data_IF_526390553175
#
_entry.id   IF_526390553175
#
_cell.length_a   1.000
_cell.length_b   1.000
_cell.length_c   1.000
_cell.angle_alpha   90.00
_cell.angle_beta   90.00
_cell.angle_gamma   90.00
#
_symmetry.space_group_name_H-M   'P 1'
#
loop_
_entity.id
_entity.type
_entity.pdbx_description
1 polymer ?
#
# COMPACT_ATOMS: atom_id res chain seq x y z
N UNK A 1 15.16 3.68 -50.50
CA UNK A 1 14.90 5.22 -51.27
C UNK A 1 13.45 5.16 -52.39
N UNK A 2 14.10 4.44 -53.45
CA UNK A 2 12.72 4.21 -54.53
C UNK A 2 11.68 3.59 -54.06
N UNK A 3 10.90 2.66 -53.35
CA UNK A 3 10.20 2.32 -52.81
C UNK A 3 9.48 2.96 -51.76
N UNK A 4 10.30 3.87 -50.73
CA UNK A 4 9.53 4.67 -50.22
C UNK A 4 8.89 5.99 -51.17
N UNK A 5 9.35 6.21 -52.08
CA UNK A 5 9.09 7.54 -52.79
C UNK A 5 7.73 6.95 -53.47
N UNK A 6 7.89 5.67 -54.08
CA UNK A 6 6.83 4.90 -54.76
C UNK A 6 5.51 4.87 -54.19
N UNK A 7 5.73 4.54 -52.60
CA UNK A 7 4.41 4.32 -51.50
C UNK A 7 4.23 5.51 -51.36
N UNK A 8 4.94 6.55 -51.10
CA UNK A 8 4.44 8.46 -51.10
C UNK A 8 3.89 8.73 -52.09
N UNK A 9 3.72 8.48 -52.83
CA UNK A 9 2.91 8.99 -54.31
C UNK A 9 1.72 8.10 -54.47
N UNK A 10 1.84 7.03 -54.02
CA UNK A 10 0.66 6.48 -54.25
C UNK A 10 -0.26 6.40 -52.88
N UNK A 11 -0.16 6.95 -52.23
CA UNK A 11 -0.28 7.23 -51.16
C UNK A 11 -1.01 8.66 -51.47
N UNK A 12 -0.54 9.62 -51.57
CA UNK A 12 -1.20 10.95 -52.04
C UNK A 12 -1.94 10.88 -53.33
N UNK A 13 -1.52 9.98 -54.59
CA UNK A 13 -2.69 9.74 -55.50
C UNK A 13 -3.79 9.06 -55.13
N UNK A 14 -3.61 8.42 -53.93
CA UNK A 14 -5.15 7.86 -53.06
C UNK A 14 -5.67 9.03 -52.35
N UNK A 15 -5.34 9.97 -52.00
CA UNK A 15 -6.08 10.88 -51.00
C UNK A 15 -5.94 10.50 -49.67
N UNK A 16 -4.63 8.99 -49.57
CA UNK A 16 -4.85 8.59 -47.94
C UNK A 16 -4.54 9.71 -46.75
N UNK A 17 -3.93 10.83 -47.14
CA UNK A 17 -3.85 11.41 -46.24
C UNK A 17 -4.59 12.60 -45.41
N UNK A 18 -5.72 13.01 -46.16
CA UNK A 18 -6.95 13.75 -45.19
C UNK A 18 -7.48 13.04 -45.14
N UNK A 19 -8.15 11.91 -45.61
CA UNK A 19 -8.89 10.78 -44.59
C UNK A 19 -8.72 10.52 -43.44
N UNK A 20 -7.51 9.68 -43.67
CA UNK A 20 -6.75 9.66 -42.11
C UNK A 20 -6.94 10.63 -41.03
N UNK A 21 -6.88 12.11 -41.52
CA UNK A 21 -6.40 13.19 -40.68
C UNK A 21 -8.25 13.36 -40.06
N UNK A 22 -8.65 13.05 -41.07
CA UNK A 22 -10.35 13.21 -40.69
C UNK A 22 -10.64 12.08 -39.57
N UNK A 23 -10.14 11.05 -39.92
CA UNK A 23 -10.94 9.66 -38.98
C UNK A 23 -9.39 9.88 -37.78
N UNK A 24 -8.53 10.59 -37.21
CA UNK A 24 -8.03 10.74 -36.52
C UNK A 24 -8.76 11.17 -35.12
N UNK A 25 -10.00 12.01 -34.86
CA UNK A 25 -10.92 11.80 -33.49
C UNK A 25 -11.58 10.36 -33.22
N UNK A 26 -11.99 9.79 -34.35
CA UNK A 26 -12.97 8.43 -34.38
C UNK A 26 -12.16 7.46 -33.69
N UNK A 27 -10.62 7.54 -34.94
CA UNK A 27 -9.74 5.76 -33.94
C UNK A 27 -9.07 6.43 -32.54
N UNK A 28 -8.85 7.75 -32.08
CA UNK A 28 -8.39 8.22 -30.40
C UNK A 28 -10.00 7.62 -29.60
N UNK A 29 -11.12 7.73 -30.33
CA UNK A 29 -12.50 7.04 -29.44
C UNK A 29 -12.24 6.02 -29.48
N UNK A 30 -12.44 5.00 -31.03
CA UNK A 30 -11.88 3.70 -30.22
C UNK A 30 -10.99 2.89 -29.66
N UNK A 31 -9.66 3.91 -29.82
CA UNK A 31 -8.73 3.43 -28.77
C UNK A 31 -9.13 3.91 -27.31
N UNK A 32 -9.58 4.81 -26.90
CA UNK A 32 -10.30 4.80 -25.59
C UNK A 32 -11.51 4.04 -24.97
N UNK A 33 -12.30 3.72 -25.89
CA UNK A 33 -13.34 2.49 -25.69
C UNK A 33 -13.01 1.24 -25.47
N UNK A 34 -11.64 1.03 -26.64
CA UNK A 34 -11.40 -0.52 -26.14
C UNK A 34 -10.35 -0.64 -25.20
N UNK A 35 -9.76 0.30 -24.14
CA UNK A 35 -9.04 0.46 -23.25
C UNK A 35 -10.15 0.34 -21.98
N UNK A 36 -11.08 1.22 -22.01
CA UNK A 36 -11.91 1.01 -20.90
C UNK A 36 -12.99 -0.45 -21.17
N UNK A 37 -13.00 -0.38 -22.03
CA UNK A 37 -13.49 -1.94 -22.56
C UNK A 37 -12.83 -3.28 -22.10
N UNK A 38 -11.60 -3.36 -22.05
CA UNK A 38 -10.65 -3.98 -21.38
C UNK A 38 -10.54 -4.34 -20.15
N UNK A 39 -10.53 -3.30 -19.20
CA UNK A 39 -10.73 -3.22 -18.24
C UNK A 39 -11.72 -3.96 -17.36
N UNK A 40 -12.68 -3.44 -18.09
CA UNK A 40 -13.71 -3.72 -17.63
C UNK A 40 -14.33 -5.44 -17.90
N UNK A 41 -13.67 -6.46 -18.84
CA UNK A 41 -13.59 -7.20 -18.82
C UNK A 41 -12.73 -8.44 -18.37
N UNK A 42 -11.64 -7.59 -17.60
CA UNK A 42 -10.76 -8.04 -16.02
C UNK A 42 -11.67 -9.39 -15.40
N UNK A 43 -13.00 -8.86 -14.65
CA UNK A 43 -13.34 -9.25 -13.61
C UNK A 43 -13.92 -10.58 -14.05
N UNK A 44 -14.11 -11.11 -15.47
CA UNK A 44 -14.81 -11.92 -16.35
C UNK A 44 -14.38 -13.43 -16.23
N UNK A 45 -14.81 -14.40 -15.69
CA UNK A 45 -14.43 -16.03 -15.92
C UNK A 45 -13.01 -15.96 -17.10
N UNK A 46 -12.60 -16.47 -16.13
CA UNK A 46 -10.74 -16.51 -17.54
C UNK A 46 -10.04 -15.81 -17.84
N UNK A 47 -10.45 -14.44 -16.94
CA UNK A 47 -9.75 -12.96 -17.31
C UNK A 47 -8.56 -13.04 -16.32
N UNK A 48 -8.72 -13.84 -15.24
CA UNK A 48 -8.04 -13.68 -14.02
C UNK A 48 -7.33 -15.07 -13.40
N UNK A 49 -5.97 -14.58 -12.72
CA UNK A 49 -5.75 -16.03 -12.29
C UNK A 49 -5.80 -16.74 -10.53
N UNK A 50 -5.82 -17.45 -10.11
CA UNK A 50 -5.81 -17.59 -8.89
C UNK A 50 -4.18 -17.23 -8.20
N UNK A 51 -4.21 -16.89 -7.05
CA UNK A 51 -3.13 -16.51 -6.52
C UNK A 51 -2.24 -17.72 -6.27
N UNK A 52 -1.21 -17.72 -6.12
CA UNK A 52 0.05 -18.77 -5.72
C UNK A 52 1.35 -18.05 -5.23
N UNK A 53 2.13 -18.85 -4.50
CA UNK A 53 3.04 -18.14 -3.54
C UNK A 53 4.12 -18.89 -4.76
N UNK A 54 5.30 -17.44 -5.28
CA UNK A 54 6.23 -18.15 -6.22
C UNK A 54 7.33 -18.34 -5.10
N UNK A 55 7.57 -17.70 -4.17
CA UNK A 55 8.98 -18.42 -2.97
C UNK A 55 8.12 -19.26 -2.71
N UNK A 56 9.24 -20.81 -3.07
CA UNK A 56 8.69 -21.96 -2.10
C UNK A 56 9.17 -21.88 -0.73
N UNK A 57 10.43 -20.96 -0.34
CA UNK A 57 10.70 -20.61 1.19
C UNK A 57 9.79 -20.09 1.79
N UNK A 58 8.47 -19.76 1.54
CA UNK A 58 7.60 -19.09 2.63
C UNK A 58 7.00 -20.12 3.13
N UNK A 59 6.53 -20.95 2.40
CA UNK A 59 5.56 -22.36 2.81
C UNK A 59 4.70 -21.88 4.11
N UNK A 60 3.77 -20.93 3.58
CA UNK A 60 2.73 -20.41 5.21
C UNK A 60 2.04 -21.60 5.48
N UNK A 61 1.59 -21.68 6.56
CA UNK A 61 0.76 -22.54 7.24
C UNK A 61 1.30 -24.18 7.52
N UNK A 62 2.29 -23.89 7.01
CA UNK A 62 3.12 -25.37 7.16
C UNK A 62 3.95 -25.86 8.44
N UNK A 63 3.61 -25.42 9.43
CA UNK A 63 3.99 -24.87 10.72
C UNK A 63 2.75 -24.39 11.73
N UNK A 64 2.53 -25.10 12.84
CA UNK A 64 1.64 -25.01 13.56
C UNK A 64 1.99 -23.44 13.97
N UNK A 65 0.83 -22.70 14.33
CA UNK A 65 1.21 -21.57 15.23
C UNK A 65 0.85 -21.71 16.44
N UNK A 66 2.01 -21.38 17.35
CA UNK A 66 1.86 -21.08 18.90
C UNK A 66 1.34 -20.07 19.67
N UNK A 67 1.13 -19.55 18.82
CA UNK A 67 0.80 -17.90 19.81
C UNK A 67 -1.21 -18.38 20.07
N UNK A 68 -1.74 -19.31 21.44
CA UNK A 68 -2.56 -20.12 21.18
C UNK A 68 -3.11 -18.99 22.73
N UNK A 69 -4.06 -20.49 23.43
CA UNK A 69 -4.30 -19.92 24.63
C UNK A 69 -3.59 -19.84 25.99
N UNK A 70 -2.32 -20.14 26.19
CA UNK A 70 -1.49 -19.70 26.70
C UNK A 70 -0.81 -18.31 27.04
N UNK A 71 -0.79 -17.72 25.69
CA UNK A 71 -0.47 -15.98 25.61
C UNK A 71 -1.66 -15.17 26.13
N UNK A 72 -3.00 -15.80 25.83
CA UNK A 72 -4.66 -15.10 25.86
C UNK A 72 -3.92 -13.81 27.17
N UNK A 73 -4.11 -15.07 28.30
CA UNK A 73 -3.70 -14.47 29.95
C UNK A 73 -2.84 -13.26 29.93
N UNK A 74 -1.93 -13.32 29.52
CA UNK A 74 -0.81 -12.55 28.83
C UNK A 74 -1.42 -10.95 28.30
N UNK A 75 -1.62 -11.31 26.92
CA UNK A 75 -2.39 -10.30 26.08
C UNK A 75 -3.15 -9.52 26.99
N UNK A 76 -4.37 -10.34 27.84
CA UNK A 76 -5.20 -9.02 28.21
C UNK A 76 -4.26 -8.05 29.63
N UNK A 77 -3.41 -9.47 30.41
CA UNK A 77 -2.77 -8.10 31.15
C UNK A 77 -2.21 -7.04 30.74
N UNK A 78 -0.99 -7.35 29.51
CA UNK A 78 -0.48 -6.47 28.97
C UNK A 78 -1.95 -4.95 28.48
N UNK A 79 -2.63 -5.46 27.92
CA UNK A 79 -3.95 -4.87 27.57
C UNK A 79 -4.72 -3.93 28.53
N UNK A 80 -4.81 -4.56 29.80
CA UNK A 80 -4.85 -3.54 31.30
C UNK A 80 -4.31 -2.67 31.38
N UNK A 81 -2.71 -3.12 31.45
CA UNK A 81 -1.96 -1.70 31.58
C UNK A 81 -1.88 -0.86 30.57
N UNK A 82 -1.86 -1.00 29.21
CA UNK A 82 -2.34 -0.29 28.47
C UNK A 82 -3.92 0.53 28.01
N UNK A 83 -4.49 0.06 28.64
CA UNK A 83 -5.21 1.13 28.77
C UNK A 83 -5.59 1.88 29.79
N UNK A 84 -4.69 2.49 30.60
CA UNK A 84 -3.84 2.84 31.58
C UNK A 84 -2.72 4.23 30.83
N UNK A 85 -2.33 3.76 29.91
CA UNK A 85 -1.77 4.48 29.17
C UNK A 85 -2.16 5.52 28.19
N UNK A 86 -3.56 5.33 28.17
CA UNK A 86 -4.26 6.31 27.03
C UNK A 86 -4.44 7.84 27.71
N UNK A 87 -4.22 8.24 29.22
CA UNK A 87 -4.03 9.34 29.33
C UNK A 87 -3.09 9.86 29.92
N UNK A 88 -1.54 8.95 29.46
CA UNK A 88 -0.21 9.12 29.71
C UNK A 88 0.73 9.91 28.45
N UNK A 89 1.61 10.71 28.66
CA UNK A 89 2.32 11.70 28.05
C UNK A 89 2.98 10.34 26.74
N UNK A 90 3.27 10.54 25.48
CA UNK A 90 4.00 9.94 24.84
C UNK A 90 5.30 9.31 24.94
N UNK A 91 5.80 10.19 25.87
CA UNK A 91 7.10 9.94 26.08
C UNK A 91 7.12 9.03 27.50
N UNK A 92 6.55 8.85 28.40
CA UNK A 92 5.95 8.10 29.82
C UNK A 92 5.34 6.74 28.83
N UNK A 93 5.21 6.48 28.02
CA UNK A 93 4.56 5.71 27.13
C UNK A 93 5.69 4.81 26.64
N UNK A 94 6.39 5.26 25.82
CA UNK A 94 7.47 4.97 25.32
C UNK A 94 8.73 4.61 26.78
N UNK A 95 8.98 5.36 27.28
CA UNK A 95 9.38 4.54 28.84
C UNK A 95 9.20 3.56 29.06
N UNK A 96 7.73 3.55 29.71
CA UNK A 96 7.26 2.32 29.92
C UNK A 96 7.21 0.88 29.57
N UNK A 97 6.88 0.90 27.79
CA UNK A 97 7.15 -0.01 26.86
C UNK A 97 8.09 0.01 26.75
N UNK A 98 9.30 0.67 26.69
CA UNK A 98 10.88 0.31 26.75
C UNK A 98 11.26 -0.54 27.86
N UNK A 99 10.82 -0.47 28.88
CA UNK A 99 11.45 -0.84 30.11
C UNK A 99 10.61 -2.40 29.86
N UNK A 100 9.61 -2.78 29.78
CA UNK A 100 9.05 -3.93 28.96
C UNK A 100 9.80 -5.23 28.42
N UNK A 101 10.12 -4.22 27.27
CA UNK A 101 10.94 -4.74 25.61
C UNK A 101 12.20 -4.81 26.49
N UNK A 102 12.74 -4.32 27.25
CA UNK A 102 14.27 -4.46 27.62
C UNK A 102 14.18 -5.75 28.83
N UNK A 103 13.04 -5.82 29.60
CA UNK A 103 12.85 -6.97 30.24
C UNK A 103 12.79 -8.52 29.91
N UNK A 104 12.41 -8.32 28.41
CA UNK A 104 12.77 -9.89 27.63
C UNK A 104 13.48 -9.53 26.52
N UNK A 105 14.91 -8.88 26.69
CA UNK A 105 16.16 -9.14 26.37
C UNK A 105 16.41 -8.23 24.80
N UNK A 106 15.48 -7.30 24.32
CA UNK A 106 15.57 -6.02 23.14
C UNK A 106 16.34 -5.06 23.76
N UNK A 107 17.37 -4.93 22.82
CA UNK A 107 17.88 -3.40 23.02
C UNK A 107 16.62 -2.43 22.22
N UNK A 108 16.19 -1.24 23.09
CA UNK A 108 15.69 -0.20 22.94
C UNK A 108 16.49 0.84 22.43
N UNK A 109 15.83 1.72 21.65
CA UNK A 109 16.21 3.23 21.38
C UNK A 109 14.93 4.13 21.15
N UNK A 110 14.68 5.15 21.68
CA UNK A 110 13.38 6.12 21.01
C UNK A 110 14.03 7.62 20.12
N UNK A 111 13.69 7.21 19.54
CA UNK A 111 14.24 8.36 17.92
C UNK A 111 13.19 9.51 18.08
N UNK A 112 13.59 10.64 18.53
CA UNK A 112 13.44 12.29 18.50
C UNK A 112 13.33 12.81 17.51
N UNK A 113 11.71 12.88 16.79
CA UNK A 113 11.33 13.83 15.71
C UNK A 113 10.95 15.18 16.35
N UNK A 114 11.59 16.63 15.54
CA UNK A 114 10.96 17.86 16.06
C UNK A 114 9.51 18.26 15.48
N UNK A 115 8.95 17.32 14.27
CA UNK A 115 8.26 17.41 13.50
C UNK A 115 6.91 16.15 13.96
N UNK A 116 7.34 15.38 14.25
CA UNK A 116 6.58 13.78 14.20
C UNK A 116 6.55 13.31 15.20
N UNK A 117 7.32 13.96 16.36
CA UNK A 117 7.04 13.37 18.08
C UNK A 117 7.98 11.96 18.35
N UNK A 118 8.06 11.25 19.25
CA UNK A 118 8.86 10.68 19.44
C UNK A 118 8.14 9.13 18.94
N UNK A 119 9.38 8.20 18.39
CA UNK A 119 8.92 6.64 18.35
C UNK A 119 9.90 5.70 18.82
N UNK A 120 9.40 4.65 19.98
CA UNK A 120 9.89 3.66 20.62
C UNK A 120 10.60 2.22 19.50
N UNK A 121 11.82 2.04 19.56
CA UNK A 121 11.96 0.61 18.76
C UNK A 121 12.53 -0.19 19.28
N UNK A 122 12.81 -1.52 19.57
CA UNK A 122 13.78 -2.56 20.14
C UNK A 122 14.41 -3.26 18.83
N UNK A 123 15.06 -3.43 18.95
CA UNK A 123 15.55 -4.64 18.41
C UNK A 123 15.89 -5.59 18.77
N UNK A 124 15.87 -7.23 18.54
CA UNK A 124 15.70 -8.29 18.81
C UNK A 124 16.68 -9.32 18.10
N UNK A 125 17.83 -9.66 18.20
CA UNK A 125 19.19 -9.86 17.04
C UNK A 125 18.38 -11.96 17.04
N UNK A 126 18.14 -12.38 16.08
CA UNK A 126 18.17 -13.78 15.89
C UNK A 126 19.33 -14.50 16.29
N UNK A 127 18.75 -15.80 16.76
CA UNK A 127 19.88 -16.94 17.76
C UNK A 127 20.33 -17.66 17.01
N UNK A 128 19.68 -17.54 15.22
CA UNK A 128 20.08 -18.67 14.13
C UNK A 128 20.60 -17.83 13.29
N UNK A 129 20.64 -16.18 13.10
CA UNK A 129 21.24 -15.42 12.21
C UNK A 129 22.57 -14.80 12.34
N UNK A 130 23.04 -14.20 10.90
CA UNK A 130 24.34 -13.23 10.92
C UNK A 130 24.04 -12.06 11.17
N UNK A 131 23.00 -11.73 11.67
CA UNK A 131 22.66 -10.10 11.99
C UNK A 131 22.09 -9.07 11.15
N UNK A 132 22.44 -9.59 9.54
CA UNK A 132 22.37 -8.66 8.21
C UNK A 132 21.07 -8.73 8.36
N UNK A 133 20.21 -9.26 8.19
CA UNK A 133 18.63 -9.22 7.69
C UNK A 133 17.95 -8.92 9.07
N UNK A 134 16.77 -8.53 8.86
CA UNK A 134 15.57 -7.99 9.82
C UNK A 134 14.42 -7.78 8.80
N UNK A 135 13.20 -8.22 10.26
CA UNK A 135 11.75 -7.85 9.74
C UNK A 135 11.20 -7.14 11.25
N UNK A 136 10.70 -6.52 10.48
CA UNK A 136 9.40 -5.44 11.10
C UNK A 136 8.18 -5.81 11.82
N UNK A 137 7.63 -5.35 12.97
CA UNK A 137 6.99 -5.84 14.04
C UNK A 137 6.35 -3.50 13.52
N UNK A 138 5.65 -3.29 13.42
CA UNK A 138 5.23 -1.68 13.68
C UNK A 138 3.56 -1.59 14.16
N UNK A 139 3.47 -1.04 15.14
CA UNK A 139 2.70 -1.07 16.44
C UNK A 139 2.51 0.86 16.32
N UNK A 140 1.44 1.48 15.57
CA UNK A 140 1.36 2.66 16.01
C UNK A 140 0.21 2.59 16.69
N UNK A 141 0.79 3.77 17.80
CA UNK A 141 -0.16 4.07 19.26
C UNK A 141 -1.32 4.24 19.10
N UNK A 142 -2.18 5.19 17.64
CA UNK A 142 -2.99 5.49 17.24
C UNK A 142 -3.19 5.32 15.84
N UNK A 143 -4.19 4.77 15.36
CA UNK A 143 -4.74 3.69 14.36
C UNK A 143 -4.45 4.89 13.02
N UNK A 144 -5.31 4.01 11.78
CA UNK A 144 -5.73 4.68 10.70
C UNK A 144 -6.84 5.46 10.45
N UNK A 145 -7.52 5.11 11.93
CA UNK A 145 -8.79 6.05 11.94
C UNK A 145 -8.73 7.37 13.00
N UNK A 146 -7.68 7.23 13.71
CA UNK A 146 -7.23 8.31 14.72
C UNK A 146 -7.21 7.66 16.23
N UNK A 147 -8.02 6.32 16.26
CA UNK A 147 -8.45 5.54 17.27
C UNK A 147 -7.10 5.02 18.34
N UNK A 148 -7.04 5.04 19.78
CA UNK A 148 -5.77 4.72 20.37
C UNK A 148 -6.03 2.96 20.10
N UNK A 149 -4.87 2.56 19.33
CA UNK A 149 -4.76 1.04 19.21
C UNK A 149 -4.40 0.27 20.46
N UNK A 150 -5.35 0.20 20.99
CA UNK A 150 -5.08 -0.77 22.51
C UNK A 150 -4.57 -2.23 22.62
N UNK A 151 -5.80 -2.80 21.54
CA UNK A 151 -5.41 -4.02 21.00
C UNK A 151 -4.48 -4.55 20.60
N UNK A 152 -4.34 -3.93 19.31
CA UNK A 152 -3.01 -4.17 18.48
C UNK A 152 -1.66 -3.55 19.55
N UNK A 153 -2.02 -2.30 19.91
CA UNK A 153 -0.43 -2.43 21.29
C UNK A 153 -0.38 -3.59 22.38
N UNK A 154 -1.30 -3.87 22.81
CA UNK A 154 -1.40 -5.10 23.82
C UNK A 154 -0.92 -6.10 22.92
N UNK A 155 -1.50 -7.41 21.41
CA UNK A 155 -0.84 -8.10 20.85
C UNK A 155 0.44 -7.61 20.72
N UNK A 156 0.98 -6.41 20.20
CA UNK A 156 2.82 -5.95 19.58
C UNK A 156 3.37 -6.41 20.76
N UNK A 157 3.25 -6.07 21.94
CA UNK A 157 4.03 -6.25 23.35
C UNK A 157 3.69 -7.68 23.19
N UNK A 158 2.90 -8.45 23.31
CA UNK A 158 2.85 -9.63 23.69
C UNK A 158 3.16 -10.61 22.50
N UNK A 159 3.54 -10.28 21.53
CA UNK A 159 4.22 -11.43 20.44
C UNK A 159 5.49 -10.47 20.52
N UNK A 160 5.61 -9.29 20.88
CA UNK A 160 7.76 -9.34 21.46
C UNK A 160 8.06 -9.87 22.20
N UNK A 161 7.44 -9.89 23.02
CA UNK A 161 7.71 -11.36 24.12
C UNK A 161 8.04 -12.79 23.95
N UNK A 162 6.56 -13.45 22.82
CA UNK A 162 6.48 -14.80 22.43
C UNK A 162 7.98 -14.72 21.99
N UNK A 163 8.22 -13.78 20.60
CA UNK A 163 9.21 -14.19 19.90
C UNK A 163 10.52 -13.96 20.19
N UNK A 164 10.54 -12.93 21.59
CA UNK A 164 12.11 -13.40 22.40
C UNK A 164 12.54 -14.81 23.32
N UNK A 165 11.36 -15.40 23.16
CA UNK A 165 11.70 -16.70 23.61
C UNK A 165 11.41 -17.61 22.73
N UNK A 166 11.45 -17.70 22.15
CA UNK A 166 11.24 -18.54 20.82
C UNK A 166 12.86 -19.26 19.79
N UNK A 167 13.48 -19.75 20.05
CA UNK A 167 14.98 -19.91 19.54
C UNK A 167 14.91 -20.52 17.85
N UNK A 168 14.12 -20.11 17.11
CA UNK A 168 13.81 -20.18 15.58
C UNK A 168 13.99 -19.28 14.70
N UNK A 169 14.37 -18.12 15.05
CA UNK A 169 14.80 -16.94 13.98
C UNK A 169 15.97 -16.81 13.63
N UNK A 170 16.16 -16.76 12.51
CA UNK A 170 17.16 -16.67 11.06
C UNK A 170 17.10 -15.18 10.79
N UNK A 171 16.74 -14.22 10.93
CA UNK A 171 16.46 -12.73 10.85
C UNK A 171 16.24 -12.28 12.05
N UNK A 172 16.80 -10.99 12.40
CA UNK A 172 16.31 -9.79 13.24
C UNK A 172 15.24 -9.38 13.59
N UNK A 173 14.68 -9.36 14.76
CA UNK A 173 13.10 -8.69 14.96
C UNK A 173 13.06 -7.24 15.33
N UNK A 174 12.70 -6.44 14.87
CA UNK A 174 12.46 -5.34 15.05
C UNK A 174 10.89 -4.75 15.35
N UNK A 175 10.76 -4.28 16.85
CA UNK A 175 9.37 -4.37 17.17
C UNK A 175 9.15 -2.33 17.30
N UNK A 176 8.31 -1.93 16.53
CA UNK A 176 8.45 -0.42 16.35
C UNK A 176 7.08 0.23 17.19
N UNK A 177 6.99 1.14 18.20
CA UNK A 177 6.16 1.72 18.80
C UNK A 177 6.04 3.42 18.17
N UNK A 178 5.23 3.98 17.02
CA UNK A 178 5.39 4.83 16.59
C UNK A 178 3.93 5.28 16.92
N UNK A 179 4.29 7.16 17.05
CA UNK A 179 2.66 7.98 17.58
C UNK A 179 1.42 7.53 16.72
N UNK A 180 2.09 7.59 15.46
CA UNK A 180 0.86 7.31 14.21
C UNK A 180 1.10 6.43 12.86
N UNK A 181 1.05 5.57 11.90
CA UNK A 181 0.92 4.87 10.74
C UNK A 181 1.15 5.84 9.87
N UNK A 182 1.20 6.97 9.90
CA UNK A 182 1.81 8.09 9.02
C UNK A 182 3.37 8.75 9.03
N UNK A 183 3.59 10.22 9.35
CA UNK A 183 4.45 10.47 9.07
C UNK A 183 5.76 10.00 10.39
N UNK A 184 5.12 9.93 11.22
CA UNK A 184 5.92 9.44 12.55
C UNK A 184 6.77 7.93 11.93
N UNK A 185 5.78 7.17 11.67
CA UNK A 185 6.39 5.83 11.30
C UNK A 185 7.41 6.31 9.94
N UNK A 186 6.92 6.80 9.19
CA UNK A 186 7.39 7.25 8.14
C UNK A 186 9.26 7.85 8.28
N UNK A 187 9.27 8.79 9.16
CA UNK A 187 10.09 9.13 10.07
C UNK A 187 11.84 8.68 10.62
N UNK A 188 10.74 7.16 11.04
CA UNK A 188 11.69 6.50 11.60
C UNK A 188 12.14 5.35 10.50
N UNK A 189 10.85 4.69 9.85
CA UNK A 189 12.25 4.35 8.52
C UNK A 189 12.84 4.89 8.20
N UNK A 190 13.11 6.06 7.67
CA UNK A 190 13.43 7.29 7.19
C UNK A 190 14.91 7.17 7.85
N UNK A 191 15.37 7.61 9.32
CA UNK A 191 15.86 7.59 10.14
C UNK A 191 16.93 6.20 10.11
N UNK A 192 16.07 4.95 10.32
CA UNK A 192 17.30 4.17 9.98
C UNK A 192 17.64 3.61 8.91
N UNK A 193 17.37 4.13 8.10
CA UNK A 193 18.65 3.92 6.56
C UNK A 193 19.71 5.01 6.95
N UNK A 194 19.53 6.15 7.70
CA UNK A 194 20.48 7.43 7.38
C UNK A 194 20.95 7.72 8.56
N UNK A 195 20.17 7.23 9.56
CA UNK A 195 20.70 8.45 10.68
C UNK A 195 20.99 7.32 12.39
N UNK A 196 20.17 6.28 12.51
CA UNK A 196 20.24 5.94 13.79
C UNK A 196 21.40 4.70 14.03
N UNK A 197 21.42 4.75 14.97
CA UNK A 197 22.95 3.60 14.87
C UNK A 197 22.44 2.35 15.87
N UNK A 198 21.35 2.08 16.35
CA UNK A 198 20.51 1.24 16.48
C UNK A 198 19.93 0.68 15.35
N UNK A 199 20.37 -0.70 14.30
CA UNK A 199 20.09 -1.33 13.89
C UNK A 199 20.07 -2.82 13.47
N UNK A 200 19.33 -2.96 13.02
CA UNK A 200 19.33 -4.85 13.16
C UNK A 200 19.28 -5.94 11.37
N UNK A 201 20.29 -4.95 10.74
CA UNK A 201 20.58 -5.00 9.69
C UNK A 201 19.64 -4.26 8.64
N UNK A 202 19.14 -5.24 7.49
CA UNK A 202 18.22 -5.18 6.04
C UNK A 202 17.11 -5.38 6.44
N UNK A 203 16.09 -4.18 6.91
CA UNK A 203 14.68 -4.58 6.65
C UNK A 203 14.04 -5.45 5.26
N UNK A 204 13.64 -6.51 5.58
CA UNK A 204 12.88 -7.18 4.22
C UNK A 204 11.34 -7.27 3.76
N UNK A 205 10.63 -7.05 5.33
CA UNK A 205 9.25 -7.20 5.20
C UNK A 205 8.87 -6.37 6.85
N UNK A 206 7.67 -5.93 6.76
CA UNK A 206 7.08 -4.94 7.64
C UNK A 206 5.51 -5.79 7.95
N UNK A 207 5.04 -6.00 9.35
CA UNK A 207 4.07 -6.12 9.35
C UNK A 207 3.40 -4.95 10.45
N UNK A 208 2.29 -4.45 10.15
CA UNK A 208 1.94 -3.24 10.87
C UNK A 208 0.46 -4.30 11.56
N UNK A 209 0.05 -3.47 13.13
CA UNK A 209 -1.36 -4.01 13.46
C UNK A 209 -1.89 -3.16 13.90
N UNK A 210 -3.25 -3.49 13.38
CA UNK A 210 -4.53 -2.10 13.90
C UNK A 210 -5.51 -2.87 14.19
N UNK A 211 -5.63 -2.31 15.61
CA UNK A 211 -6.93 -2.79 16.15
C UNK A 211 -6.79 -2.11 17.26
N UNK A 212 -8.39 -1.18 17.07
CA UNK A 212 -7.97 -0.34 17.78
C UNK A 212 -8.83 -0.58 19.57
N UNK A 213 -9.50 -1.71 18.82
CA UNK A 213 -10.97 -2.27 20.04
C UNK A 213 -10.24 -3.03 21.66
N UNK A 214 -10.93 -2.83 22.46
CA UNK A 214 -10.60 -3.57 23.66
C UNK A 214 -11.22 -4.61 24.14
N UNK A 215 -12.13 -5.65 22.87
CA UNK A 215 -12.75 -6.34 22.88
C UNK A 215 -11.64 -7.44 22.56
N UNK A 216 -11.97 -9.04 23.31
CA UNK A 216 -11.25 -10.00 22.92
C UNK A 216 -11.43 -10.42 21.80
N UNK A 217 -12.60 -10.48 20.71
CA UNK A 217 -12.99 -11.35 19.69
C UNK A 217 -13.65 -10.08 18.63
N UNK A 218 -13.46 -10.55 17.29
CA UNK A 218 -13.33 -10.11 16.18
C UNK A 218 -13.81 -11.13 15.10
N UNK A 219 -14.69 -10.05 13.83
CA UNK A 219 -15.28 -10.99 12.72
C UNK A 219 -14.40 -11.58 11.72
N UNK A 220 -13.39 -10.28 11.35
CA UNK A 220 -12.99 -10.77 9.95
C UNK A 220 -11.27 -9.88 9.62
N UNK A 221 -10.35 -9.62 9.00
CA UNK A 221 -9.53 -9.35 9.02
C UNK A 221 -9.18 -7.98 7.72
N UNK A 222 -8.92 -6.99 7.95
CA UNK A 222 -8.57 -6.11 6.28
C UNK A 222 -7.01 -6.49 6.45
N UNK A 223 -6.89 -6.49 4.84
CA UNK A 223 -5.35 -6.52 4.52
C UNK A 223 -5.12 -5.28 3.95
N UNK A 224 -4.59 -4.46 4.44
CA UNK A 224 -4.10 -3.25 3.41
C UNK A 224 -2.54 -3.29 2.52
N UNK A 225 -2.01 -3.43 1.73
CA UNK A 225 -1.32 -2.75 0.97
C UNK A 225 -0.77 -2.36 0.41
N UNK A 226 -1.25 -1.41 0.05
CA UNK A 226 -1.13 -0.34 -1.07
C UNK A 226 0.00 0.84 -0.31
N UNK A 227 0.76 0.98 -1.07
CA UNK A 227 2.22 1.78 -1.18
C UNK A 227 1.89 3.26 -1.85
N UNK A 228 2.73 4.43 -1.47
CA UNK A 228 2.51 5.64 -2.31
C UNK A 228 3.46 5.71 -3.51
N UNK A 229 2.38 6.59 -3.92
CA UNK A 229 2.31 6.68 -5.64
C UNK A 229 2.50 5.28 -6.48
N UNK A 230 1.33 4.64 -6.14
CA UNK A 230 0.74 3.50 -6.64
C UNK A 230 2.38 2.32 -6.42
N UNK A 231 2.97 2.50 -5.73
CA UNK A 231 3.65 1.15 -5.15
C UNK A 231 3.32 0.21 -4.77
N UNK A 232 3.29 -1.09 -5.18
CA UNK A 232 2.21 -2.37 -4.32
C UNK A 232 4.46 -3.06 -3.62
N UNK A 233 3.72 -3.92 -3.11
CA UNK A 233 4.26 -4.99 -2.29
C UNK A 233 4.44 -6.00 -2.99
N UNK A 234 5.52 -7.05 -3.01
CA UNK A 234 5.62 -7.78 -3.54
C UNK A 234 4.12 -9.31 -3.28
N UNK A 235 3.54 -9.30 -4.29
CA UNK A 235 2.13 -10.22 -4.50
C UNK A 235 2.20 -11.20 -3.14
N UNK A 236 3.44 -12.52 -2.90
CA UNK A 236 4.13 -13.13 -2.48
C UNK A 236 3.59 -13.04 -1.07
N UNK A 237 3.95 -11.91 -0.23
CA UNK A 237 3.60 -11.45 0.77
C UNK A 237 2.42 -11.39 1.24
N UNK A 238 1.51 -10.51 0.73
CA UNK A 238 0.10 -10.81 0.26
C UNK A 238 -0.93 -11.79 0.28
N UNK A 239 -0.55 -12.52 -0.28
CA UNK A 239 -0.47 -14.08 -0.58
C UNK A 239 -0.33 -14.47 0.53
N UNK A 240 0.59 -14.28 1.47
CA UNK A 240 0.87 -15.17 2.84
C UNK A 240 0.08 -14.70 3.87
N UNK A 241 -0.52 -13.55 4.07
CA UNK A 241 -1.18 -12.95 4.81
C UNK A 241 -2.44 -13.35 4.73
N UNK A 242 -3.41 -13.39 3.88
CA UNK A 242 -4.39 -14.09 3.10
C UNK A 242 -4.49 -15.25 3.29
N UNK A 243 -3.36 -16.38 3.02
CA UNK A 243 -3.42 -17.98 3.24
C UNK A 243 -3.64 -18.12 4.63
N UNK A 244 -2.41 -17.68 5.39
CA UNK A 244 -2.09 -17.49 6.69
C UNK A 244 -3.78 -16.88 7.67
N UNK A 245 -4.75 -16.38 6.92
CA UNK A 245 -5.68 -15.64 7.67
C UNK A 245 -6.81 -16.31 7.30
N UNK A 246 -7.13 -16.95 6.14
CA UNK A 246 -7.76 -18.00 5.70
C UNK A 246 -7.65 -19.27 6.45
N UNK A 247 -6.45 -19.59 6.45
CA UNK A 247 -5.99 -21.12 7.45
C UNK A 247 -6.53 -21.07 8.54
N UNK A 248 -6.66 -19.84 9.17
CA UNK A 248 -6.82 -19.54 10.93
C UNK A 248 -7.96 -19.55 11.05
N UNK A 249 -9.05 -19.61 9.95
CA UNK A 249 -10.50 -19.40 9.41
C UNK A 249 -11.56 -17.97 9.50
N UNK A 250 -10.79 -17.58 9.63
CA UNK A 250 -11.37 -15.97 9.40
C UNK A 250 -11.59 -15.30 7.87
N UNK A 251 -12.12 -14.52 7.70
CA UNK A 251 -12.49 -13.99 6.57
C UNK A 251 -11.39 -12.58 5.99
N UNK A 252 -11.21 -12.34 5.03
CA UNK A 252 -10.51 -11.66 4.51
C UNK A 252 -11.10 -10.50 4.07
N UNK A 253 -10.96 -9.28 3.99
CA UNK A 253 -11.36 -8.15 3.54
C UNK A 253 -10.39 -6.88 2.83
N UNK A 254 -10.54 -6.62 1.56
CA UNK A 254 -9.67 -6.08 0.78
C UNK A 254 -10.23 -4.40 0.72
N UNK A 255 -9.72 -3.36 0.86
CA UNK A 255 -9.92 -2.04 0.40
C UNK A 255 -11.30 -1.69 1.17
N UNK A 256 -11.18 -2.34 2.24
CA UNK A 256 -12.30 -1.39 3.14
C UNK A 256 -13.74 -2.47 2.99
N UNK A 257 -13.49 -3.62 2.40
CA UNK A 257 -15.18 -4.43 1.98
C UNK A 257 -16.09 -4.81 3.05
N UNK A 258 -17.00 -4.41 3.65
CA UNK A 258 -17.93 -5.04 4.75
C UNK A 258 -18.04 -6.35 4.72
N UNK A 259 -18.39 -7.04 6.03
CA UNK A 259 -18.93 -8.22 6.39
C UNK A 259 -19.79 -8.89 5.63
N UNK A 260 -20.53 -8.88 5.28
CA UNK A 260 -21.70 -8.96 4.26
C UNK A 260 -21.18 -9.30 2.89
N UNK A 261 -20.14 -8.35 2.28
CA UNK A 261 -19.97 -9.02 0.80
C UNK A 261 -18.79 -9.82 0.64
N UNK A 262 -17.91 -9.92 1.95
CA UNK A 262 -16.86 -10.79 1.87
C UNK A 262 -16.97 -12.06 0.83
N UNK A 263 -18.10 -12.91 1.23
CA UNK A 263 -18.55 -14.20 0.32
C UNK A 263 -18.96 -13.89 -0.70
N UNK A 264 -19.08 -12.87 -1.61
CA UNK A 264 -19.04 -12.59 -2.67
C UNK A 264 -18.35 -12.82 -3.82
N UNK A 265 -18.94 -13.89 -4.70
CA UNK A 265 -17.55 -14.05 -5.87
C UNK A 265 -18.43 -13.57 -7.19
N UNK A 266 -18.96 -12.74 -7.47
CA UNK A 266 -19.91 -12.70 -8.95
C UNK A 266 -18.89 -11.57 -9.24
N UNK A 267 -19.74 -11.25 -11.01
CA UNK A 267 -18.63 -10.50 -11.68
C UNK A 267 -18.57 -8.63 -10.93
N UNK A 268 -19.64 -8.58 -10.68
CA UNK A 268 -19.94 -7.13 -10.12
C UNK A 268 -19.10 -7.15 -8.57
N UNK A 269 -18.96 -7.86 -7.89
CA UNK A 269 -18.04 -7.88 -6.63
C UNK A 269 -16.37 -7.91 -7.07
N UNK A 270 -16.51 -8.29 -7.69
CA UNK A 270 -15.00 -8.86 -8.25
C UNK A 270 -14.55 -6.91 -9.10
N UNK A 271 -15.60 -6.94 -9.76
CA UNK A 271 -15.66 -5.17 -10.41
C UNK A 271 -15.19 -3.86 -9.39
N UNK A 272 -15.93 -4.34 -8.23
CA UNK A 272 -16.32 -3.17 -7.07
C UNK A 272 -14.51 -3.33 -6.71
N UNK A 273 -14.39 -4.20 -6.04
CA UNK A 273 -12.75 -4.69 -5.64
C UNK A 273 -11.76 -4.27 -6.57
N UNK A 274 -11.68 -4.21 -7.89
CA UNK A 274 -11.11 -3.69 -9.01
C UNK A 274 -11.01 -2.02 -9.23
N UNK A 275 -12.24 -1.83 -8.95
CA UNK A 275 -12.60 -0.19 -8.68
C UNK A 275 -12.43 0.21 -7.81
N UNK A 276 -12.13 -0.06 -6.68
CA UNK A 276 -11.99 -0.18 -5.42
C UNK A 276 -10.18 -0.27 -5.11
N UNK A 277 -9.72 -0.72 -5.40
CA UNK A 277 -8.44 -1.08 -5.65
C UNK A 277 -7.64 0.65 -6.29
N UNK A 278 -7.69 0.51 -7.76
CA UNK A 278 -7.40 1.59 -8.32
C UNK A 278 -7.63 3.22 -8.14
N UNK A 279 -9.18 3.34 -7.15
CA UNK A 279 -9.07 4.38 -6.29
C UNK A 279 -8.07 4.54 -5.29
N UNK A 280 -7.69 3.34 -4.32
CA UNK A 280 -6.83 3.66 -3.56
C UNK A 280 -5.36 3.76 -4.26
N UNK A 281 -5.54 3.12 -5.16
CA UNK A 281 -3.71 3.65 -5.38
C UNK A 281 -4.21 4.79 -6.30
N UNK A 282 -4.78 5.54 -7.25
CA UNK A 282 -4.74 6.70 -7.12
C UNK A 282 -4.67 7.92 -6.48
N UNK A 283 -5.51 7.30 -5.39
CA UNK A 283 -5.81 8.22 -4.20
C UNK A 283 -4.34 7.83 -2.57
N UNK A 284 -3.27 7.56 -2.84
CA UNK A 284 -2.52 6.78 -1.83
C UNK A 284 -1.59 7.63 -1.50
N UNK A 285 -1.25 8.89 -1.55
CA UNK A 285 -0.99 10.18 -1.32
C UNK A 285 -1.92 10.91 -0.35
N UNK A 286 -2.67 10.74 -0.57
CA UNK A 286 -4.02 11.78 -0.41
C UNK A 286 -5.18 10.80 0.77
N UNK A 287 -5.54 9.57 0.73
CA UNK A 287 -6.61 8.66 1.78
C UNK A 287 -5.31 8.70 2.92
N UNK A 288 -5.99 8.48 4.22
CA UNK A 288 -5.91 8.09 4.92
C UNK A 288 -4.83 6.85 4.99
N UNK A 289 -3.39 7.29 5.22
CA UNK A 289 -2.44 5.98 5.47
C UNK A 289 -2.91 4.66 6.30
N UNK A 290 -2.63 3.37 6.28
CA UNK A 290 -2.95 2.42 6.91
C UNK A 290 -1.44 1.55 8.19
N UNK A 291 0.12 2.34 7.47
CA UNK A 291 0.88 2.09 7.74
C UNK A 291 2.04 1.58 6.94
N UNK A 292 1.72 1.04 5.99
CA UNK A 292 2.24 -0.13 5.49
C UNK A 292 2.87 0.73 4.20
N UNK A 293 2.64 1.72 3.37
CA UNK A 293 2.96 3.36 2.96
C UNK A 293 3.86 3.66 3.62
N UNK A 294 4.09 3.79 4.71
CA UNK A 294 5.33 3.94 5.78
C UNK A 294 6.70 3.87 4.93
N UNK A 295 6.94 2.47 4.40
CA UNK A 295 7.77 1.48 3.80
C UNK A 295 7.81 1.77 2.76
N UNK A 296 7.58 2.29 1.78
CA UNK A 296 6.89 2.58 0.39
C UNK A 296 8.49 3.21 0.08
N UNK A 297 9.66 2.66 -1.21
CA UNK A 297 10.29 3.69 -1.31
C UNK A 297 11.80 3.20 -0.67
N UNK A 298 11.96 2.27 0.09
CA UNK A 298 12.99 1.49 0.84
C UNK A 298 13.00 0.09 0.49
N UNK A 299 12.31 -0.28 -0.46
CA UNK A 299 12.34 -1.47 -0.83
C UNK A 299 11.72 -2.67 0.61
N UNK A 300 10.85 -2.35 1.23
CA UNK A 300 10.56 -3.01 2.05
C UNK A 300 9.59 -3.27 1.74
N UNK A 301 8.57 -4.86 1.86
CA UNK A 301 7.56 -5.28 1.90
C UNK A 301 6.69 -4.94 2.71
N UNK A 302 5.76 -4.48 2.98
CA UNK A 302 4.69 -4.41 3.97
C UNK A 302 3.12 -4.76 3.93
N UNK A 303 2.57 -4.88 4.59
CA UNK A 303 1.38 -5.16 4.69
C UNK A 303 0.77 -4.59 6.09
N UNK A 304 -0.44 -4.00 6.33
CA UNK A 304 -1.55 -3.70 7.56
C UNK A 304 -2.25 -5.04 7.71
N UNK A 305 -2.09 -5.48 8.88
CA UNK A 305 -3.36 -6.61 9.07
C UNK A 305 -4.28 -5.42 10.32
N UNK A 306 -5.38 -5.18 9.84
CA UNK A 306 -6.45 -4.35 10.29
C UNK A 306 -7.78 -5.73 11.06
N UNK A 307 -8.02 -5.86 12.03
CA UNK A 307 -9.35 -6.07 12.77
C UNK A 307 -10.38 -5.54 12.62
N UNK A 308 -11.91 -6.18 12.40
CA UNK A 308 -12.76 -5.64 12.24
C UNK A 308 -13.83 -6.90 12.89
N UNK A 309 -15.10 -6.07 14.01
CA UNK A 309 -16.03 -6.25 14.41
C UNK A 309 -15.66 -7.02 15.82
N UNK A 310 -17.26 -7.43 16.08
CA UNK A 310 -16.83 -7.72 18.01
C UNK A 310 -16.95 -9.12 18.40
N UNK A 311 -16.87 -9.68 17.15
CA UNK A 311 -18.18 -11.52 17.42
C UNK A 311 -17.37 -12.55 16.45
N UNK A 312 -16.47 -13.88 16.84
CA UNK A 312 -16.66 -14.70 15.96
C UNK A 312 -15.31 -14.90 16.80
N UNK A 313 -14.03 -14.58 16.38
CA UNK A 313 -12.54 -15.11 16.65
C UNK A 313 -11.96 -14.44 17.90
N UNK A 314 -11.20 -14.84 18.71
CA UNK A 314 -10.51 -14.64 19.54
C UNK A 314 -9.18 -13.58 18.93
N UNK A 315 -8.63 -12.77 20.23
CA UNK A 315 -7.66 -11.86 20.10
C UNK A 315 -6.41 -12.79 19.55
N UNK A 316 -6.61 -14.60 20.12
CA UNK A 316 -5.31 -14.78 20.55
C UNK A 316 -4.99 -15.72 18.50
N UNK A 317 -6.22 -15.86 18.42
CA UNK A 317 -6.13 -16.02 16.83
C UNK A 317 -5.78 -15.29 15.84
N UNK A 318 -6.37 -13.84 16.11
CA UNK A 318 -5.57 -12.50 15.78
C UNK A 318 -4.01 -12.24 15.18
N UNK A 319 -3.41 -12.61 16.30
CA UNK A 319 -2.11 -13.16 16.58
C UNK A 319 -1.36 -14.10 16.50
N UNK A 320 -1.82 -15.02 15.98
CA UNK A 320 -1.64 -16.17 15.21
C UNK A 320 -1.06 -15.94 13.17
N UNK A 321 -2.10 -14.81 13.25
CA UNK A 321 -1.65 -14.41 11.48
C UNK A 321 -0.19 -13.62 11.79
N UNK A 322 0.06 -12.53 12.20
CA UNK A 322 1.49 -11.98 12.32
C UNK A 322 2.74 -13.14 12.48
N UNK A 323 2.46 -14.20 13.95
CA UNK A 323 3.27 -15.24 14.18
C UNK A 323 3.59 -15.75 13.11
N UNK A 324 2.56 -16.50 12.43
CA UNK A 324 3.05 -17.29 10.87
C UNK A 324 3.13 -16.34 9.79
N UNK A 325 3.07 -15.18 9.39
CA UNK A 325 3.75 -14.44 8.90
C UNK A 325 5.23 -14.07 9.00
N UNK A 326 5.60 -13.82 10.29
CA UNK A 326 6.96 -14.06 10.84
C UNK A 326 7.91 -15.12 10.50
N UNK A 327 7.16 -16.07 10.50
CA UNK A 327 7.32 -17.51 10.13
C UNK A 327 8.00 -17.47 8.48
N UNK A 328 7.14 -17.34 8.33
CA UNK A 328 7.46 -17.24 6.31
C UNK A 328 8.11 -16.84 6.07
N UNK A 329 8.38 -15.12 6.40
CA UNK A 329 9.26 -14.45 5.93
C UNK A 329 10.76 -14.71 6.75
N UNK A 330 10.57 -15.27 7.91
CA UNK A 330 12.09 -15.70 8.06
C UNK A 330 12.78 -16.95 7.34
N UNK A 331 11.80 -17.65 6.89
CA UNK A 331 12.23 -18.83 6.12
C UNK A 331 13.01 -18.32 4.40
N UNK A 332 12.80 -17.10 4.36
CA UNK A 332 13.19 -16.38 3.03
C UNK A 332 14.55 -16.22 3.25
N UNK A 333 15.62 -16.86 1.72
CA UNK A 333 16.75 -17.17 1.53
C UNK A 333 17.64 -15.77 1.17
N UNK A 334 16.85 -15.41 0.35
CA UNK A 334 17.10 -13.58 -0.87
C UNK A 334 15.77 -13.06 -0.60
N UNK A 335 15.87 -11.37 -0.38
CA UNK A 335 14.95 -9.92 -0.58
C UNK A 335 13.90 -10.84 -1.85
N UNK A 336 12.64 -10.60 -1.44
CA UNK A 336 11.47 -10.66 -2.16
C UNK A 336 11.62 -10.10 -4.17
N UNK A 337 11.57 -11.38 -4.82
CA UNK A 337 11.92 -11.12 -6.22
C UNK A 337 10.82 -10.77 -7.09
N UNK A 338 11.58 -10.33 -8.53
CA UNK A 338 11.27 -9.20 -9.45
C UNK A 338 9.84 -9.21 -9.92
N UNK A 339 9.12 -10.86 -10.07
CA UNK A 339 7.87 -10.83 -10.97
C UNK A 339 6.27 -10.47 -10.62
N UNK A 340 6.33 -9.41 -9.21
CA UNK A 340 4.88 -9.94 -8.51
C UNK A 340 4.83 -8.08 -7.74
N UNK A 341 5.25 -7.05 -8.09
CA UNK A 341 5.17 -5.93 -7.96
C UNK A 341 4.18 -5.10 -8.40
N UNK A 342 3.32 -5.83 -9.66
CA UNK A 342 2.38 -5.25 -11.05
C UNK A 342 1.63 -5.82 -10.47
N UNK A 343 -0.06 -6.14 -9.79
CA UNK A 343 -1.20 -6.84 -10.34
C UNK A 343 -2.16 -6.11 -9.17
N UNK A 344 -3.62 -6.81 -9.94
CA UNK A 344 -4.53 -6.58 -9.64
C UNK A 344 -5.43 -7.75 -8.48
N UNK A 345 -5.52 -7.23 -7.45
CA UNK A 345 -6.68 -7.93 -6.72
C UNK A 345 -8.01 -8.05 -7.13
N UNK A 346 -9.26 -9.43 -7.36
CA UNK A 346 -10.68 -9.27 -7.53
C UNK A 346 -11.05 -9.49 -6.56
N UNK A 347 -10.50 -10.31 -5.86
CA UNK A 347 -10.66 -11.20 -4.28
C UNK A 347 -9.49 -11.94 -3.77
N UNK A 348 -9.65 -12.03 -2.49
CA UNK A 348 -8.23 -12.93 -2.13
C UNK A 348 -7.45 -14.12 -2.82
N UNK A 349 -8.51 -14.22 -3.19
CA UNK A 349 -7.78 -15.84 -4.39
C UNK A 349 -7.45 -15.50 -5.69
N UNK A 350 -7.50 -14.36 -6.36
CA UNK A 350 -7.26 -13.85 -7.13
C UNK A 350 -6.61 -12.46 -7.43
N UNK A 351 -6.23 -12.61 -8.69
CA UNK A 351 -5.52 -12.00 -9.12
C UNK A 351 -4.94 -11.56 -10.69
N UNK A 352 -5.01 -10.03 -11.08
CA UNK A 352 -4.54 -10.06 -12.76
C UNK A 352 -3.89 -9.87 -13.07
N UNK A 353 -2.71 -10.18 -13.32
CA UNK A 353 -1.51 -9.81 -13.80
C UNK A 353 -1.35 -8.01 -14.72
N UNK A 354 -0.29 -7.62 -14.31
CA UNK A 354 0.50 -6.73 -15.55
C UNK A 354 -0.22 -6.76 -17.04
N UNK A 355 0.53 -8.10 -17.58
CA UNK A 355 0.20 -8.23 -19.28
C UNK A 355 -1.26 -8.17 -19.59
N UNK A 356 -2.27 -8.67 -18.38
CA UNK A 356 -3.55 -8.55 -19.08
C UNK A 356 -4.53 -7.44 -18.99
N UNK A 357 -3.91 -5.97 -18.09
CA UNK A 357 -4.47 -4.76 -18.09
C UNK A 357 -3.34 -3.69 -18.24
N UNK A 358 -2.24 -3.63 -18.70
CA UNK A 358 -1.10 -2.96 -19.18
C UNK A 358 -1.74 -3.02 -21.37
N UNK A 359 -2.19 -3.79 -21.75
CA UNK A 359 -3.04 -3.12 -22.81
C UNK A 359 -3.91 -2.12 -22.83
N UNK A 360 -4.63 -2.16 -22.20
CA UNK A 360 -5.31 -1.36 -21.67
C UNK A 360 -4.92 0.39 -21.10
N UNK A 361 -3.85 0.43 -20.63
CA UNK A 361 -3.37 1.55 -20.34
C UNK A 361 -2.86 1.87 -21.58
N UNK A 362 -2.05 1.27 -22.64
CA UNK A 362 -1.48 1.57 -23.54
C UNK A 362 -2.47 1.91 -24.45
N UNK A 363 -3.46 1.29 -24.86
CA UNK A 363 -4.73 2.24 -25.64
C UNK A 363 -5.14 3.36 -25.40
N UNK A 364 -5.49 3.93 -23.83
CA UNK A 364 -5.83 5.04 -23.47
C UNK A 364 -4.60 5.63 -23.71
N UNK A 365 -3.40 5.43 -23.37
CA UNK A 365 -2.59 6.53 -23.92
C UNK A 365 -2.27 6.68 -25.79
N UNK A 366 -2.33 6.09 -25.83
CA UNK A 366 -2.59 5.94 -27.51
C UNK A 366 -3.88 7.05 -27.94
N UNK A 367 -4.99 7.01 -27.39
CA UNK A 367 -6.26 7.78 -27.46
C UNK A 367 -5.61 8.92 -27.36
N UNK A 368 -5.15 9.73 -26.39
CA UNK A 368 -4.98 10.49 -26.01
C UNK A 368 -4.17 11.60 -27.13
N UNK A 369 -2.73 10.75 -27.67
CA UNK A 369 -1.81 10.85 -28.66
C UNK A 369 -2.30 11.67 -29.64
N UNK A 370 -3.33 10.86 -29.78
CA UNK A 370 -3.57 10.82 -31.22
C UNK A 370 -4.93 12.17 -31.24
N UNK A 371 -5.38 12.37 -30.09
CA UNK A 371 -6.74 13.27 -29.79
C UNK A 371 -5.76 14.66 -30.04
N UNK A 372 -4.15 14.33 -29.21
CA UNK A 372 -3.20 15.80 -29.11
C UNK A 372 -3.10 15.66 -30.56
N UNK A 373 -2.38 15.40 -31.02
CA UNK A 373 -2.10 15.15 -32.67
C UNK A 373 -3.13 15.97 -33.60
N UNK A 374 -4.27 15.55 -33.44
CA UNK A 374 -5.90 15.95 -34.59
C UNK A 374 -5.73 17.07 -33.79
N UNK A 375 -5.66 18.02 -32.62
CA UNK A 375 -5.76 19.09 -32.05
C UNK A 375 -4.26 20.00 -32.77
N UNK A 376 -3.51 19.35 -32.70
CA UNK A 376 -2.32 20.06 -33.53
C UNK A 376 -2.54 20.51 -35.23
N UNK A 377 -2.50 19.70 -35.70
CA UNK A 377 -3.17 18.81 -37.23
C UNK A 377 -4.02 20.24 -37.74
N UNK A 378 -5.50 19.54 -37.05
CA UNK A 378 -6.57 20.48 -37.45
C UNK A 378 -7.11 21.90 -36.64
N UNK A 379 -5.03 22.31 -35.99
CA UNK A 379 -5.78 23.80 -35.62
C UNK A 379 -6.17 24.89 -36.83
N UNK A 380 -7.29 24.91 -36.77
CA UNK A 380 -7.75 26.97 -37.91
C UNK A 380 -7.02 27.53 -36.67
N UNK A 381 -6.30 27.98 -36.19
CA UNK A 381 -5.56 29.18 -35.15
C UNK A 381 -4.06 29.01 -35.81
N UNK A 382 -3.58 28.03 -36.77
CA UNK A 382 -1.92 27.29 -36.82
C UNK A 382 -1.50 28.47 -37.71
N UNK A 383 -2.19 28.84 -38.68
CA UNK A 383 -1.56 30.28 -39.47
C UNK A 383 -1.65 32.09 -38.60
N UNK A 384 -1.99 32.24 -37.86
CA UNK A 384 -2.56 33.32 -36.58
C UNK A 384 -0.98 33.76 -36.41
N UNK A 385 -0.55 34.80 -35.69
CA UNK A 385 0.54 35.39 -35.64
C UNK A 385 0.43 35.02 -34.18
N UNK A 386 1.58 35.35 -33.79
CA UNK A 386 1.92 35.09 -32.19
C UNK A 386 1.32 36.12 -31.80
N UNK A 387 1.51 37.65 -31.92
CA UNK A 387 0.68 38.73 -31.39
C UNK A 387 -0.48 38.60 -31.37
N UNK A 388 -1.46 37.85 -32.49
CA UNK A 388 -2.70 38.12 -32.32
C UNK A 388 -3.92 38.01 -30.94
N UNK A 389 -4.82 38.15 -30.30
CA UNK A 389 -5.98 38.44 -29.65
C UNK A 389 -5.96 37.43 -28.87
N UNK A 390 -6.03 36.06 -29.61
CA UNK A 390 -6.65 34.81 -29.31
C UNK A 390 -4.94 34.02 -28.34
N UNK A 391 -3.98 34.37 -29.26
CA UNK A 391 -2.64 34.08 -28.76
C UNK A 391 -2.75 34.24 -27.43
N UNK A 392 -2.44 35.39 -27.32
CA UNK A 392 -1.91 36.04 -25.97
C UNK A 392 -3.09 36.09 -25.10
N UNK A 393 -4.48 36.08 -25.70
CA UNK A 393 -5.25 35.56 -24.37
C UNK A 393 -5.40 34.07 -23.87
N UNK A 394 -4.62 33.31 -25.03
CA UNK A 394 -4.10 31.74 -24.45
C UNK A 394 -2.89 31.89 -23.59
N UNK A 395 -1.75 32.52 -24.03
CA UNK A 395 -1.02 32.64 -23.44
C UNK A 395 -0.99 33.35 -21.52
N UNK A 396 -1.95 34.27 -21.50
CA UNK A 396 -2.14 34.41 -20.18
C UNK A 396 -3.05 33.76 -19.69
N UNK A 397 -3.86 33.03 -19.80
CA UNK A 397 -4.68 31.89 -19.19
C UNK A 397 -3.86 30.82 -18.56
N UNK A 398 -2.68 30.47 -19.87
CA UNK A 398 -1.50 29.75 -19.50
C UNK A 398 -0.66 30.30 -18.30
N UNK A 399 -0.60 30.97 -18.48
CA UNK A 399 0.46 31.84 -17.51
C UNK A 399 -0.44 32.24 -15.61
N UNK A 400 -1.66 32.43 -16.08
CA UNK A 400 -2.03 32.45 -14.98
C UNK A 400 -2.43 31.35 -14.14
N UNK A 401 -2.47 30.36 -15.08
CA UNK A 401 -3.08 28.77 -14.63
C UNK A 401 -1.81 28.44 -13.76
N UNK A 402 -0.51 28.24 -14.63
CA UNK A 402 0.61 28.28 -13.85
C UNK A 402 0.79 29.16 -12.55
N UNK A 403 0.85 30.03 -12.51
CA UNK A 403 1.39 31.31 -11.71
C UNK A 403 -0.03 30.48 -10.20
N UNK A 404 -1.54 30.16 -10.58
CA UNK A 404 -2.56 29.97 -9.38
C UNK A 404 -1.76 28.12 -9.02
N UNK A 405 -1.25 27.46 -9.92
CA UNK A 405 -0.71 26.39 -9.71
C UNK A 405 0.59 26.15 -8.59
N UNK A 406 1.16 26.73 -9.02
CA UNK A 406 1.99 27.81 -8.15
C UNK A 406 2.12 28.31 -6.70
N UNK A 407 0.82 28.82 -7.13
CA UNK A 407 0.66 29.83 -5.61
C UNK A 407 -0.04 28.79 -4.56
N UNK A 408 -1.07 27.65 -5.42
CA UNK A 408 -1.42 26.72 -4.40
C UNK A 408 -0.51 25.25 -4.02
N UNK A 409 0.58 25.18 -4.97
CA UNK A 409 1.62 24.37 -4.19
C UNK A 409 2.53 24.94 -2.78
N UNK A 410 2.59 26.16 -3.45
CA UNK A 410 3.59 27.17 -1.89
C UNK A 410 2.78 27.32 -0.77
N UNK A 411 1.15 27.12 -1.44
CA UNK A 411 0.45 27.40 0.02
C UNK A 411 0.21 25.78 0.90
N UNK A 412 -0.18 24.80 0.10
CA UNK A 412 -0.11 23.21 0.95
C UNK A 412 1.52 22.64 1.16
N UNK A 413 2.48 23.46 0.86
CA UNK A 413 3.98 23.64 2.16
C UNK A 413 3.52 23.86 2.92
N UNK A 414 2.74 24.98 3.55
CA UNK A 414 2.50 25.65 4.97
C UNK A 414 1.28 24.50 5.58
N UNK A 415 0.49 24.23 4.95
CA UNK A 415 -1.06 24.11 5.08
C UNK A 415 -1.04 22.38 4.42
N UNK A 416 -0.30 21.45 5.10
CA UNK A 416 -0.45 20.36 4.52
C UNK A 416 -1.90 19.51 4.87
N UNK A 417 -2.80 19.82 4.16
CA UNK A 417 -4.09 19.56 3.91
C UNK A 417 -4.46 18.72 2.40
N UNK A 418 -4.68 16.71 2.83
CA UNK A 418 -4.79 16.58 1.73
C UNK A 418 -6.46 16.36 0.97
N UNK A 419 -7.13 17.11 2.29
CA UNK A 419 -8.54 17.12 2.07
C UNK A 419 -8.50 18.42 1.22
N UNK A 420 -8.38 19.35 1.27
CA UNK A 420 -7.91 20.89 0.79
C UNK A 420 -7.42 20.44 -0.53
N UNK A 421 -6.43 20.30 -0.82
CA UNK A 421 -5.62 19.63 -2.19
C UNK A 421 -7.20 19.14 -2.94
N UNK A 422 -7.37 17.97 -2.74
CA UNK A 422 -8.70 17.23 -3.60
C UNK A 422 -9.37 18.64 -3.73
N UNK A 423 -10.66 19.37 -2.62
CA UNK A 423 -11.13 19.98 -2.87
C UNK A 423 -11.09 21.20 -4.13
N UNK A 424 -9.91 21.63 -3.78
CA UNK A 424 -9.51 22.63 -4.78
C UNK A 424 -9.08 22.09 -6.17
N UNK A 425 -8.45 20.61 -6.19
CA UNK A 425 -8.20 20.17 -7.56
C UNK A 425 -9.61 20.08 -8.47
N UNK A 426 -10.87 19.17 -7.79
CA UNK A 426 -11.39 19.03 -8.22
C UNK A 426 -12.60 20.03 -8.32
N UNK A 427 -12.25 21.42 -7.46
CA UNK A 427 -13.24 22.65 -8.50
C UNK A 427 -12.46 23.33 -9.79
N UNK A 428 -11.19 22.96 -9.91
CA UNK A 428 -10.50 23.31 -11.51
C UNK A 428 -10.65 22.57 -12.57
N UNK A 429 -10.57 21.27 -11.87
CA UNK A 429 -11.28 20.37 -13.40
C UNK A 429 -12.86 21.01 -13.56
#
# INVERSE_FOLDING_TARGET
MALLEKLHRRIVDMGLVPRIIALLPVISMLCALFGFISIAILPMDGQYRRTYISENALMPSQAYSYFRESEWNILRGYRSQIKEMVNMTSMERNNLMGSWLQEFGTKTAIYENEQYGETLYGVMHAPRGDGTEAMVLAVPWFNSDDEFNIGGAALGVSLARFFSRWPVWSKNIIVVFSENPRAALRSWVEAYHTSLDLTGGSIEAAVVLDYSSTEDFFEYVEISYDGLNGELPNLDLVNIAISITEHEGMKVSLHGLPSDQLTNNNFWSRLKILCLGIRDWALSGVKKPHGNEAFSGWRIQSVTLKAHGNSGHDITTFGRIPEAMFRSINNLLEKFHQSFFFYLLLAPRQFVSISSYLPSAVALSIAFAISSLNAFINNAYANISLFSEYNLVALLVWFVSLVISFVVSQAFLLIPSSGLLMTISMASC
#
